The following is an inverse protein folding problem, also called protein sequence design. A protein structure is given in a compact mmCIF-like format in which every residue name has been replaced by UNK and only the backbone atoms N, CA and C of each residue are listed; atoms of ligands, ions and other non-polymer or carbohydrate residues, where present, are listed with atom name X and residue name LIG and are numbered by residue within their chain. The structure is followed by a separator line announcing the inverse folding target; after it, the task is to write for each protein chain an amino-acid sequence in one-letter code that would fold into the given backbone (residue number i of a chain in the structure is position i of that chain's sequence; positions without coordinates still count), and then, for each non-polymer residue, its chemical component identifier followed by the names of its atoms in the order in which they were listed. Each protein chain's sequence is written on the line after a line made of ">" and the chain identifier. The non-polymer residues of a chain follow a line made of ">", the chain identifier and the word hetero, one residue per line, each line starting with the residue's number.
data_IF_194067855151
#
_entry.id   IF_194067855151
#
_cell.length_a   1.000
_cell.length_b   1.000
_cell.length_c   1.000
_cell.angle_alpha   90.00
_cell.angle_beta   90.00
_cell.angle_gamma   90.00
#
_symmetry.space_group_name_H-M   'P 1'
#
loop_
_entity.id
_entity.type
_entity.pdbx_description
1 polymer ?
#
# COMPACT_ATOMS: atom_id res chain seq x y z
N UNK A 1 29.11 3.25 -14.03
CA UNK A 1 30.54 2.95 -13.37
C UNK A 1 30.91 4.59 -12.70
N UNK A 2 30.80 4.13 -11.53
CA UNK A 2 31.28 5.92 -10.96
C UNK A 2 32.83 6.42 -11.36
N UNK A 3 32.68 7.91 -11.75
CA UNK A 3 33.49 8.48 -12.21
C UNK A 3 35.12 8.02 -11.46
N UNK A 4 36.21 8.06 -11.72
CA UNK A 4 37.43 7.89 -10.75
C UNK A 4 37.82 9.00 -9.82
N UNK A 5 38.14 9.42 -8.81
CA UNK A 5 38.71 10.50 -7.88
C UNK A 5 37.33 11.73 -7.73
N UNK A 6 36.16 11.30 -7.67
CA UNK A 6 34.97 11.81 -7.78
C UNK A 6 34.51 11.73 -6.04
N UNK A 7 34.62 12.74 -5.61
CA UNK A 7 34.38 12.51 -4.14
C UNK A 7 32.75 12.05 -3.98
N UNK A 8 32.82 11.48 -2.83
CA UNK A 8 31.57 10.83 -2.12
C UNK A 8 30.72 11.58 -1.10
N UNK A 9 29.29 11.39 -1.59
CA UNK A 9 28.54 12.79 -1.20
C UNK A 9 27.65 11.76 -0.15
N UNK A 10 27.71 12.49 0.98
CA UNK A 10 26.38 12.10 2.15
C UNK A 10 25.11 12.65 1.87
N UNK A 11 24.19 11.83 1.77
CA UNK A 11 22.80 12.22 1.53
C UNK A 11 21.95 11.53 2.65
N UNK A 12 21.01 12.69 2.89
CA UNK A 12 19.44 12.23 3.92
C UNK A 12 18.62 12.10 2.91
N UNK A 13 17.68 11.07 3.24
CA UNK A 13 16.42 11.02 2.06
C UNK A 13 15.04 10.08 3.34
N UNK A 14 14.27 10.85 2.52
CA UNK A 14 12.72 10.54 3.48
C UNK A 14 11.60 10.04 2.82
N UNK A 15 10.83 9.44 3.36
CA UNK A 15 9.71 9.36 2.40
C UNK A 15 8.11 9.58 3.38
N UNK A 16 8.63 10.78 4.16
CA UNK A 16 7.95 11.00 5.29
C UNK A 16 6.86 10.07 6.37
N UNK A 17 7.34 8.85 6.33
CA UNK A 17 7.06 8.05 7.07
C UNK A 17 7.13 8.17 9.15
N UNK A 18 6.66 8.66 9.66
CA UNK A 18 7.20 9.30 10.97
C UNK A 18 8.30 10.26 10.50
N UNK A 19 9.18 10.28 11.60
CA UNK A 19 10.37 11.46 11.69
C UNK A 19 11.60 10.03 11.50
N UNK A 20 11.45 9.61 10.38
CA UNK A 20 12.64 8.64 9.95
C UNK A 20 13.25 8.81 8.89
N UNK A 21 14.93 8.84 8.47
CA UNK A 21 15.70 9.18 7.67
C UNK A 21 16.42 8.13 7.23
N UNK A 22 16.75 8.08 5.91
CA UNK A 22 17.81 7.15 5.43
C UNK A 22 19.27 7.79 5.28
N UNK A 23 20.26 7.50 5.22
CA UNK A 23 21.56 8.09 4.98
C UNK A 23 22.14 6.83 4.15
N UNK A 24 21.89 7.94 2.41
CA UNK A 24 22.95 7.34 1.56
C UNK A 24 24.36 7.66 1.34
N UNK A 25 24.95 6.93 0.33
CA UNK A 25 26.58 7.70 -0.16
C UNK A 25 26.23 7.63 -1.19
N UNK A 26 26.42 8.72 -2.19
CA UNK A 26 26.29 9.01 -3.75
C UNK A 26 27.71 9.40 -4.09
N UNK A 27 27.90 8.81 -5.69
CA UNK A 27 28.83 9.59 -6.62
C UNK A 27 28.25 9.85 -7.85
N UNK A 28 29.17 10.57 -8.51
CA UNK A 28 28.34 11.46 -9.92
C UNK A 28 29.27 9.92 -10.91
N UNK A 29 28.45 9.67 -11.56
CA UNK A 29 29.06 8.87 -13.01
C UNK A 29 29.09 9.22 -14.14
N UNK A 30 29.39 8.63 -15.25
CA UNK A 30 29.11 8.72 -16.85
C UNK A 30 27.80 8.12 -17.14
N UNK A 31 26.99 9.29 -17.41
CA UNK A 31 25.73 8.09 -18.24
C UNK A 31 26.21 7.43 -19.52
N UNK A 32 25.81 6.35 -19.84
CA UNK A 32 25.47 6.00 -20.45
C UNK A 32 24.15 6.07 -22.07
N UNK A 33 24.21 5.49 -23.20
CA UNK A 33 23.28 5.68 -23.96
C UNK A 33 22.10 4.75 -23.39
N UNK A 34 20.97 5.22 -22.82
CA UNK A 34 20.09 4.50 -21.99
C UNK A 34 19.39 4.26 -21.14
N UNK A 35 20.72 4.80 -20.55
CA UNK A 35 20.35 5.75 -18.97
C UNK A 35 19.60 6.68 -18.75
N UNK A 36 18.32 5.90 -17.85
CA UNK A 36 17.31 7.33 -17.01
C UNK A 36 18.01 7.96 -16.65
N UNK A 37 17.76 9.38 -16.97
CA UNK A 37 18.89 10.75 -16.01
C UNK A 37 17.43 11.57 -15.58
N UNK A 38 16.13 11.46 -16.12
CA UNK A 38 15.27 12.78 -15.71
C UNK A 38 14.21 12.17 -15.29
N UNK A 39 13.20 12.42 -14.80
CA UNK A 39 11.97 12.07 -14.49
C UNK A 39 11.20 13.14 -15.78
N UNK A 40 10.06 12.68 -16.20
CA UNK A 40 9.22 12.75 -17.85
C UNK A 40 8.04 12.82 -16.72
N UNK A 41 7.06 13.90 -17.12
CA UNK A 41 5.19 13.56 -17.15
C UNK A 41 5.05 13.96 -17.96
N UNK A 42 3.43 13.55 -18.04
CA UNK A 42 2.44 14.98 -18.96
C UNK A 42 1.69 15.88 -18.12
N UNK A 43 1.60 17.22 -18.32
CA UNK A 43 0.98 18.34 -17.85
C UNK A 43 -0.55 18.05 -18.16
N UNK A 44 -1.17 18.63 -17.25
CA UNK A 44 -2.52 18.54 -17.82
C UNK A 44 -2.92 18.85 -19.65
N UNK A 45 -2.15 20.46 -19.98
CA UNK A 45 -2.29 20.55 -21.49
C UNK A 45 -1.77 19.29 -22.34
N UNK A 46 -1.33 18.27 -21.97
CA UNK A 46 -1.14 16.98 -22.93
C UNK A 46 0.60 17.45 -23.23
N UNK A 47 1.37 18.57 -22.84
CA UNK A 47 2.68 18.14 -22.91
C UNK A 47 3.20 17.67 -21.87
N UNK A 48 4.59 16.81 -22.85
CA UNK A 48 5.81 16.14 -21.90
C UNK A 48 6.32 17.42 -21.31
N UNK A 49 6.41 17.27 -20.35
CA UNK A 49 7.21 17.91 -19.56
C UNK A 49 8.98 16.89 -18.97
N UNK A 50 9.91 17.32 -18.79
CA UNK A 50 11.41 16.48 -18.03
C UNK A 50 11.92 17.63 -17.04
N UNK A 51 12.17 16.91 -16.13
CA UNK A 51 13.15 17.16 -14.86
C UNK A 51 14.28 16.48 -15.31
N UNK A 52 15.55 17.26 -15.27
CA UNK A 52 16.65 16.93 -15.57
C UNK A 52 17.43 15.93 -14.59
N UNK A 53 18.03 15.52 -14.23
CA UNK A 53 18.53 14.97 -12.99
C UNK A 53 20.03 15.32 -13.00
N UNK A 54 20.70 15.36 -11.70
CA UNK A 54 22.04 15.03 -11.62
C UNK A 54 22.72 13.28 -11.96
N UNK A 55 23.85 13.36 -12.66
CA UNK A 55 23.94 12.18 -12.99
C UNK A 55 24.45 11.21 -11.55
N UNK A 56 24.38 10.97 -10.65
CA UNK A 56 24.32 10.17 -9.00
C UNK A 56 24.39 8.98 -9.20
N UNK A 57 24.97 7.72 -8.64
CA UNK A 57 24.77 6.66 -8.33
C UNK A 57 24.74 6.12 -6.80
N UNK A 58 24.38 5.13 -6.06
CA UNK A 58 24.77 4.64 -4.76
C UNK A 58 26.10 4.31 -5.06
N UNK A 59 26.69 4.56 -3.70
CA UNK A 59 28.38 3.59 -3.59
C UNK A 59 28.07 3.14 -2.05
N UNK A 60 28.93 2.60 -2.04
CA UNK A 60 29.39 2.08 -0.33
C UNK A 60 28.21 0.99 -0.15
N UNK A 61 27.76 0.05 -1.30
CA UNK A 61 26.39 -0.37 -0.86
C UNK A 61 26.10 -0.96 0.38
N UNK A 62 27.00 -1.96 1.23
CA UNK A 62 27.12 -2.62 2.21
C UNK A 62 26.79 -1.78 3.54
N UNK A 63 27.20 -0.41 3.03
CA UNK A 63 26.42 0.50 3.91
C UNK A 63 25.10 1.06 3.97
N UNK A 64 25.10 1.31 2.70
CA UNK A 64 23.60 1.53 2.51
C UNK A 64 22.71 0.73 2.67
N UNK A 65 22.80 -1.13 2.76
CA UNK A 65 21.90 -1.62 3.09
C UNK A 65 22.27 -1.74 4.43
N UNK A 66 23.00 -2.21 5.34
CA UNK A 66 22.61 -1.91 6.62
C UNK A 66 21.80 -0.67 6.91
N UNK A 67 21.88 0.60 6.41
CA UNK A 67 21.13 1.99 7.11
C UNK A 67 19.25 1.90 6.19
N UNK A 68 19.61 0.91 5.20
CA UNK A 68 18.12 0.62 4.68
C UNK A 68 17.26 -0.50 5.75
N UNK A 69 17.96 -1.62 6.38
CA UNK A 69 17.66 -2.05 7.38
C UNK A 69 17.04 -2.04 8.90
N UNK A 70 18.16 -0.83 8.74
CA UNK A 70 17.67 0.46 10.65
C UNK A 70 16.66 0.96 9.76
N UNK A 71 16.76 1.69 8.83
CA UNK A 71 15.45 2.37 8.28
C UNK A 71 14.01 2.01 8.25
N UNK A 72 14.18 0.60 7.91
CA UNK A 72 12.95 -0.06 7.48
C UNK A 72 12.35 -1.24 9.16
N UNK A 73 13.06 -1.13 9.97
CA UNK A 73 13.01 -1.53 11.14
C UNK A 73 12.19 -0.77 11.60
N UNK A 74 12.37 0.62 11.80
CA UNK A 74 11.96 1.82 12.27
C UNK A 74 10.86 2.39 11.61
N UNK A 75 10.50 2.78 10.29
CA UNK A 75 9.86 3.29 9.52
C UNK A 75 8.56 2.28 9.56
N UNK A 76 8.76 1.04 9.50
CA UNK A 76 7.42 -0.11 9.41
C UNK A 76 6.13 0.21 10.12
N UNK A 77 6.44 0.82 11.40
CA UNK A 77 5.51 1.08 12.56
C UNK A 77 4.65 2.24 12.31
N UNK A 78 5.49 3.23 11.96
CA UNK A 78 4.99 4.48 11.71
C UNK A 78 4.21 4.50 10.19
N UNK A 79 4.07 4.05 9.36
CA UNK A 79 3.24 3.43 7.80
C UNK A 79 2.20 2.61 8.61
N UNK A 80 2.31 1.35 9.00
CA UNK A 80 1.40 0.99 9.76
C UNK A 80 0.26 1.28 10.35
N UNK A 81 0.85 2.51 11.39
CA UNK A 81 -0.13 3.49 12.11
C UNK A 81 -0.41 4.91 11.34
N UNK A 82 -0.74 4.81 10.53
CA UNK A 82 -1.05 6.34 9.45
C UNK A 82 -2.15 5.39 8.58
N UNK A 83 -2.45 4.03 8.71
CA UNK A 83 -3.65 3.08 8.37
C UNK A 83 -4.97 3.28 9.13
N UNK A 84 -4.57 4.00 10.36
CA UNK A 84 -5.76 4.40 11.09
C UNK A 84 -6.81 5.13 10.47
N UNK A 85 -6.55 6.31 9.72
CA UNK A 85 -7.79 6.86 8.67
C UNK A 85 -8.37 6.11 7.97
N UNK A 86 -8.03 4.95 8.02
CA UNK A 86 -8.97 4.90 6.26
C UNK A 86 -10.17 3.90 6.46
N UNK A 87 -10.24 2.31 7.28
CA UNK A 87 -11.36 1.97 7.50
C UNK A 87 -11.31 1.52 9.06
N UNK A 88 -12.46 1.49 9.61
CA UNK A 88 -12.31 1.30 11.28
C UNK A 88 -11.92 -0.64 11.53
N UNK A 89 -12.41 -1.52 10.34
CA UNK A 89 -12.41 -2.81 10.43
C UNK A 89 -10.97 -2.92 10.02
N UNK A 90 -10.40 -2.53 9.05
CA UNK A 90 -9.09 -2.80 8.75
C UNK A 90 -8.04 -2.36 9.93
N UNK A 91 -8.11 -1.09 10.26
CA UNK A 91 -7.09 -0.44 11.28
C UNK A 91 -7.51 -1.21 12.64
N UNK A 92 -8.54 -1.50 13.13
CA UNK A 92 -8.78 -2.79 14.60
C UNK A 92 -8.24 -3.92 14.23
N UNK A 93 -8.16 -4.81 13.08
CA UNK A 93 -7.67 -6.02 12.67
C UNK A 93 -5.76 -5.47 12.25
N UNK A 94 -5.61 -4.55 12.00
CA UNK A 94 -4.13 -4.64 11.94
C UNK A 94 -3.35 -3.47 12.89
N UNK A 95 -3.96 -3.03 13.98
CA UNK A 95 -3.43 -2.85 15.06
C UNK A 95 -3.30 -3.82 16.01
N UNK A 96 -4.56 -5.02 15.72
CA UNK A 96 -4.18 -6.06 17.00
C UNK A 96 -3.09 -7.36 16.36
N UNK A 97 -3.30 -7.16 14.91
CA UNK A 97 -2.16 -7.87 14.60
C UNK A 97 -1.04 -7.17 14.76
N UNK A 98 -0.10 -6.10 14.46
CA UNK A 98 1.13 -5.23 14.86
C UNK A 98 1.26 -6.02 16.62
N UNK A 99 0.13 -5.25 17.49
CA UNK A 99 0.37 -5.91 18.80
C UNK A 99 0.76 -7.12 18.67
N UNK A 100 -0.44 -8.35 18.35
CA UNK A 100 0.06 -9.48 18.21
C UNK A 100 1.71 -9.81 17.38
N UNK A 101 2.20 -9.12 16.62
CA UNK A 101 3.20 -9.47 15.63
C UNK A 101 4.72 -8.63 17.01
N UNK A 102 4.13 -7.61 17.69
CA UNK A 102 5.51 -7.09 19.19
C UNK A 102 5.00 -8.03 20.03
N UNK A 103 4.27 -9.21 20.32
CA UNK A 103 4.64 -10.21 21.09
C UNK A 103 5.03 -11.58 20.71
N UNK A 104 5.10 -11.92 19.38
CA UNK A 104 5.59 -12.58 18.86
C UNK A 104 6.26 -12.39 17.58
N UNK A 105 7.21 -11.82 17.62
CA UNK A 105 7.97 -11.38 16.24
C UNK A 105 8.91 -12.44 15.40
N UNK A 106 8.65 -13.35 15.60
CA UNK A 106 9.27 -14.81 14.63
C UNK A 106 7.70 -15.28 13.81
N UNK A 107 6.51 -14.93 14.24
CA UNK A 107 5.27 -15.38 14.04
C UNK A 107 5.46 -15.03 12.35
N UNK A 108 4.01 -15.78 11.45
CA UNK A 108 3.74 -15.48 10.12
C UNK A 108 2.73 -13.80 10.09
N UNK A 109 2.69 -13.49 10.94
CA UNK A 109 1.71 -12.40 11.04
C UNK A 109 2.90 -10.87 11.05
N UNK A 110 3.96 -11.18 11.95
CA UNK A 110 5.06 -10.54 12.08
C UNK A 110 6.01 -10.16 10.59
N UNK A 111 6.49 -11.59 9.88
CA UNK A 111 6.66 -11.51 8.67
C UNK A 111 5.61 -10.98 7.52
N UNK A 112 4.32 -10.92 7.52
CA UNK A 112 3.21 -10.30 6.66
C UNK A 112 2.71 -9.04 6.80
N UNK A 113 3.56 -8.20 7.76
CA UNK A 113 3.40 -6.74 8.50
C UNK A 113 4.57 -6.39 7.69
N UNK A 114 5.53 -7.19 7.79
CA UNK A 114 6.79 -6.79 7.27
C UNK A 114 7.24 -6.45 5.87
N UNK A 115 6.14 -7.42 5.19
CA UNK A 115 6.53 -7.82 4.11
C UNK A 115 5.19 -6.16 3.26
N UNK A 116 4.21 -6.14 3.92
CA UNK A 116 3.19 -5.02 3.84
C UNK A 116 4.02 -3.90 3.39
N UNK A 117 4.53 -3.63 4.47
CA UNK A 117 4.83 -1.91 5.47
C UNK A 117 6.13 -1.84 4.11
N UNK A 118 7.47 -2.70 3.89
CA UNK A 118 8.24 -3.19 2.87
C UNK A 118 8.19 -2.66 1.60
N UNK A 119 7.22 -3.06 1.14
CA UNK A 119 6.68 -3.09 -0.51
C UNK A 119 6.10 -1.56 -0.48
N UNK A 120 5.57 -0.90 0.55
CA UNK A 120 5.04 0.57 0.52
C UNK A 120 6.27 1.44 0.47
N UNK A 121 7.73 1.09 0.72
CA UNK A 121 8.61 1.83 0.65
C UNK A 121 9.44 1.55 -0.87
N UNK A 122 8.95 0.85 -1.82
CA UNK A 122 9.28 0.72 -3.19
C UNK A 122 8.24 1.83 -3.87
N UNK A 123 6.98 2.15 -3.32
CA UNK A 123 6.05 2.46 -4.24
C UNK A 123 5.83 4.42 -3.32
N UNK A 124 6.64 4.73 -2.34
CA UNK A 124 6.34 5.82 -2.12
C UNK A 124 7.87 6.48 -2.05
N UNK A 125 7.88 7.95 -3.20
CA UNK A 125 9.23 8.79 -3.79
C UNK A 125 9.91 8.73 -2.47
N UNK A 126 11.57 9.04 -2.99
CA UNK A 126 12.06 9.41 -1.96
C UNK A 126 12.39 10.65 -2.65
N UNK A 127 12.47 11.91 -1.34
CA UNK A 127 12.99 13.04 -1.01
C UNK A 127 14.14 13.19 -0.41
N UNK A 128 15.03 14.15 -0.93
CA UNK A 128 16.22 14.50 -0.41
C UNK A 128 15.83 15.62 0.85
N UNK A 129 16.24 15.57 2.56
CA UNK A 129 15.72 16.60 3.02
C UNK A 129 17.11 16.62 3.76
N UNK A 130 18.39 16.11 3.22
CA UNK A 130 19.77 17.17 4.30
C UNK A 130 20.23 18.33 3.87
N UNK A 131 20.98 18.58 4.48
CA UNK A 131 21.65 19.86 3.87
C UNK A 131 22.66 20.06 2.56
N UNK A 132 22.59 18.29 2.06
CA UNK A 132 23.31 18.15 0.33
C UNK A 132 21.77 17.97 -0.22
N UNK A 133 21.72 18.45 -1.25
CA UNK A 133 20.57 18.23 -2.16
C UNK A 133 21.67 17.86 -3.46
N UNK A 134 22.46 17.87 -4.21
CA UNK A 134 22.77 17.25 -4.67
C UNK A 134 23.19 19.00 -5.97
N UNK A 135 22.46 19.78 -5.41
CA UNK A 135 22.29 21.33 -7.06
C UNK A 135 20.94 21.20 -6.68
N UNK A 136 20.51 19.87 -6.52
CA UNK A 136 18.45 19.88 -6.99
C UNK A 136 17.65 21.40 -6.05
N UNK A 137 17.37 21.80 -6.51
CA UNK A 137 16.26 22.43 -5.59
C UNK A 137 14.62 21.96 -5.87
N UNK A 138 14.05 22.85 -4.91
CA UNK A 138 12.54 22.00 -4.50
C UNK A 138 12.10 22.47 -5.86
N UNK A 139 10.91 21.38 -6.60
CA UNK A 139 10.55 21.42 -8.00
C UNK A 139 9.43 22.34 -7.61
N UNK A 140 9.04 23.21 -8.88
CA UNK A 140 8.18 24.94 -8.96
C UNK A 140 7.00 24.40 -9.51
N UNK A 141 7.12 23.13 -10.67
CA UNK A 141 6.18 23.03 -11.59
C UNK A 141 5.46 22.58 -11.02
N UNK A 142 3.83 22.82 -10.90
CA UNK A 142 2.86 22.65 -10.06
C UNK A 142 2.42 21.27 -10.74
N UNK A 143 2.17 21.22 -11.56
CA UNK A 143 2.24 19.78 -12.91
C UNK A 143 2.92 18.61 -12.54
N UNK A 144 3.81 18.64 -11.67
CA UNK A 144 4.79 17.84 -11.64
C UNK A 144 4.17 16.73 -10.42
N UNK A 145 4.68 15.86 -10.50
CA UNK A 145 4.36 15.06 -9.34
C UNK A 145 5.50 15.11 -8.34
N UNK A 146 6.14 15.88 -8.38
CA UNK A 146 7.63 15.90 -7.09
C UNK A 146 7.24 17.52 -7.13
N UNK A 147 6.50 18.07 -7.25
CA UNK A 147 5.78 19.61 -6.71
C UNK A 147 6.16 19.72 -5.51
N UNK A 148 7.12 20.86 -5.37
CA UNK A 148 7.40 20.99 -3.93
C UNK A 148 8.34 20.14 -3.06
N UNK A 149 8.79 19.14 -3.68
CA UNK A 149 9.82 18.08 -3.41
C UNK A 149 11.05 18.49 -3.91
N UNK A 150 12.14 18.10 -3.13
CA UNK A 150 13.07 17.56 -3.57
C UNK A 150 13.91 16.39 -4.19
N UNK A 151 13.43 15.81 -5.62
CA UNK A 151 13.22 14.19 -5.83
C UNK A 151 14.84 13.86 -6.04
N UNK A 152 15.20 12.35 -5.46
CA UNK A 152 16.52 12.15 -5.60
C UNK A 152 16.46 11.57 -7.19
N UNK A 153 17.50 11.78 -7.87
CA UNK A 153 17.89 11.04 -9.15
C UNK A 153 17.67 9.62 -9.85
N UNK A 154 17.13 9.53 -10.40
CA UNK A 154 16.26 8.63 -10.79
C UNK A 154 17.29 6.90 -10.59
N UNK A 155 18.35 6.76 -11.05
CA UNK A 155 19.12 5.86 -10.82
C UNK A 155 19.68 5.49 -9.34
N UNK A 156 19.74 6.43 -8.07
CA UNK A 156 19.31 6.14 -7.00
C UNK A 156 18.30 5.28 -6.48
N UNK A 157 17.39 6.44 -7.13
CA UNK A 157 15.91 5.86 -6.56
C UNK A 157 15.92 3.85 -7.31
N UNK A 158 15.73 4.01 -8.71
CA UNK A 158 16.36 2.38 -9.17
C UNK A 158 16.90 1.83 -8.06
N UNK A 159 18.50 1.75 -7.69
CA UNK A 159 19.27 0.99 -7.13
C UNK A 159 19.02 1.28 -6.02
N UNK A 160 18.05 1.50 -5.07
CA UNK A 160 17.32 1.33 -3.50
C UNK A 160 15.89 0.26 -3.82
N UNK A 161 15.49 0.62 -5.13
CA UNK A 161 14.28 -0.14 -5.18
C UNK A 161 14.81 -1.08 -5.38
N UNK A 162 15.70 -1.65 -5.82
CA UNK A 162 16.58 -2.80 -6.33
C UNK A 162 17.34 -3.91 -4.73
N UNK A 163 17.80 -2.74 -4.00
CA UNK A 163 18.49 -3.46 -3.05
C UNK A 163 17.27 -4.19 -1.84
N UNK A 164 16.17 -3.15 -2.22
CA UNK A 164 15.04 -3.41 -1.22
C UNK A 164 14.42 -4.52 -1.64
N UNK A 165 14.25 -4.87 -3.26
CA UNK A 165 13.25 -5.79 -3.77
C UNK A 165 14.33 -7.09 -3.23
N UNK A 166 15.67 -7.60 -3.78
CA UNK A 166 16.36 -8.47 -4.05
C UNK A 166 16.68 -8.88 -2.51
N UNK A 167 17.37 -7.88 -1.51
CA UNK A 167 17.98 -8.18 -0.34
C UNK A 167 17.04 -8.28 0.43
N UNK A 168 15.44 -7.87 0.75
CA UNK A 168 14.56 -7.83 1.90
C UNK A 168 12.95 -8.05 1.18
N UNK A 169 12.82 -7.90 0.16
CA UNK A 169 11.56 -8.50 0.09
C UNK A 169 11.18 -10.01 -0.77
N UNK A 170 12.22 -10.49 -1.70
CA UNK A 170 12.16 -11.62 -2.44
C UNK A 170 12.40 -12.68 -0.90
N UNK A 171 13.10 -12.50 -0.51
CA UNK A 171 13.46 -13.37 0.88
C UNK A 171 12.79 -13.57 1.76
N UNK A 172 11.61 -12.56 1.97
CA UNK A 172 10.71 -11.91 2.98
C UNK A 172 9.47 -13.27 2.20
N UNK A 173 8.75 -12.49 0.90
CA UNK A 173 8.05 -13.22 0.05
C UNK A 173 7.92 -14.80 0.34
N UNK A 174 9.27 -15.66 0.67
CA UNK A 174 9.57 -17.16 0.22
C UNK A 174 9.52 -17.43 2.00
N UNK A 175 9.58 -16.68 2.40
CA UNK A 175 9.30 -16.86 4.12
C UNK A 175 7.73 -16.66 4.26
N UNK A 176 7.09 -15.57 4.14
CA UNK A 176 5.56 -15.81 4.41
C UNK A 176 4.90 -16.92 3.31
N UNK A 177 5.38 -17.09 2.11
CA UNK A 177 4.71 -18.20 1.62
C UNK A 177 4.72 -19.68 2.43
N UNK A 178 5.90 -19.83 3.08
CA UNK A 178 6.36 -20.99 3.10
C UNK A 178 5.68 -21.21 4.71
N UNK A 179 5.83 -19.93 5.50
CA UNK A 179 5.12 -19.96 6.68
C UNK A 179 3.35 -20.26 6.99
N UNK A 180 2.80 -19.86 5.41
CA UNK A 180 1.32 -19.93 5.71
C UNK A 180 1.02 -21.16 5.01
N UNK A 181 1.64 -21.61 4.29
CA UNK A 181 1.43 -23.18 3.67
C UNK A 181 1.59 -24.05 4.64
N UNK A 182 2.59 -23.70 5.78
CA UNK A 182 2.93 -25.20 6.78
C UNK A 182 2.01 -24.85 7.59
N UNK A 183 1.19 -23.76 8.06
CA UNK A 183 -0.24 -23.74 9.15
C UNK A 183 -1.15 -24.06 8.44
N UNK A 184 -1.89 -23.79 6.97
CA UNK A 184 -3.07 -24.35 6.34
C UNK A 184 -3.04 -26.13 5.89
N UNK A 185 -1.39 -26.22 5.85
CA UNK A 185 -1.56 -27.65 5.21
C UNK A 185 -0.57 -28.84 6.23
N UNK A 186 -1.28 -29.66 7.19
CA UNK A 186 -2.42 -29.89 7.33
C UNK A 186 -3.23 -28.73 8.10
N UNK A 187 -4.23 -28.54 7.97
CA UNK A 187 -5.08 -27.60 8.98
C UNK A 187 -5.19 -27.73 10.20
N UNK A 188 -4.52 -26.66 10.70
CA UNK A 188 -4.54 -26.95 12.67
C UNK A 188 -5.53 -25.88 12.48
N UNK A 189 -6.31 -26.18 13.90
CA UNK A 189 -7.44 -25.27 14.20
C UNK A 189 -7.15 -24.32 15.37
N UNK A 190 -5.79 -24.66 15.84
CA UNK A 190 -4.51 -23.54 16.53
C UNK A 190 -4.03 -22.74 15.69
N UNK A 191 -4.12 -22.63 14.06
CA UNK A 191 -3.35 -21.78 13.75
C UNK A 191 -4.49 -20.67 12.90
N UNK A 192 -5.24 -20.99 13.22
CA UNK A 192 -6.41 -20.05 12.51
C UNK A 192 -6.36 -18.81 12.81
N UNK A 193 -6.53 -18.52 13.89
CA UNK A 193 -6.12 -17.17 14.35
C UNK A 193 -4.91 -16.07 13.27
N UNK A 194 -3.84 -17.28 13.64
CA UNK A 194 -2.58 -16.70 12.56
C UNK A 194 -3.19 -16.35 11.05
N UNK A 195 -4.09 -17.50 10.83
CA UNK A 195 -4.27 -17.80 9.47
C UNK A 195 -5.37 -16.81 9.18
N UNK A 196 -6.11 -16.18 9.74
CA UNK A 196 -6.98 -14.91 9.30
C UNK A 196 -6.39 -13.62 9.68
N UNK A 197 -5.84 -13.36 10.58
CA UNK A 197 -4.83 -12.24 10.28
C UNK A 197 -4.01 -11.70 9.33
N UNK A 198 -3.54 -12.95 8.95
CA UNK A 198 -2.27 -12.71 7.93
C UNK A 198 -3.50 -13.36 6.59
N UNK A 199 -4.48 -13.54 6.16
CA UNK A 199 -4.96 -13.29 4.99
C UNK A 199 -5.93 -12.31 5.10
N UNK A 200 -6.82 -11.20 6.25
CA UNK A 200 -6.92 -10.34 5.98
C UNK A 200 -5.88 -8.89 5.84
N UNK A 201 -4.60 -9.32 6.04
CA UNK A 201 -3.36 -8.46 6.01
C UNK A 201 -2.97 -8.90 4.31
N UNK A 202 -2.95 -9.33 3.74
CA UNK A 202 -2.24 -9.72 2.25
C UNK A 202 -3.48 -9.30 1.77
N UNK A 203 -4.99 -10.04 1.75
CA UNK A 203 -6.06 -8.79 0.86
C UNK A 203 -5.90 -7.58 1.26
N UNK A 204 -5.78 -7.14 2.30
CA UNK A 204 -5.70 -5.43 2.25
C UNK A 204 -4.61 -4.80 1.53
N UNK A 205 -3.66 -5.84 1.96
CA UNK A 205 -2.56 -4.78 1.16
C UNK A 205 -2.53 -5.06 -0.48
N UNK A 206 -2.86 -6.03 -1.21
CA UNK A 206 -3.60 -6.05 -2.52
C UNK A 206 -4.63 -4.90 -2.84
N UNK A 207 -5.70 -4.58 -2.06
CA UNK A 207 -6.44 -3.63 -2.32
C UNK A 207 -5.54 -2.15 -2.30
N UNK A 208 -4.82 -2.51 -1.34
CA UNK A 208 -3.34 -1.00 -1.69
C UNK A 208 -2.71 -0.61 -3.16
N UNK A 209 -2.06 -2.10 -3.44
CA UNK A 209 -1.52 -2.30 -4.44
C UNK A 209 -2.15 -1.18 -5.58
N UNK A 210 -3.86 -1.73 -5.68
CA UNK A 210 -4.69 -1.56 -6.49
C UNK A 210 -4.76 0.33 -6.63
N UNK A 211 -4.99 0.48 -5.44
CA UNK A 211 -4.73 1.51 -5.06
C UNK A 211 -3.95 2.83 -5.29
N UNK A 212 -2.53 1.86 -5.03
CA UNK A 212 -1.23 2.95 -5.81
C UNK A 212 -1.22 2.78 -7.05
N UNK A 213 -1.63 1.72 -8.15
CA UNK A 213 -1.71 1.42 -9.33
C UNK A 213 -2.47 2.43 -10.24
N UNK A 214 -3.87 2.73 -9.06
CA UNK A 214 -4.73 3.72 -9.41
C UNK A 214 -3.63 5.55 -9.82
N UNK A 215 -2.91 5.44 -8.64
CA UNK A 215 -2.87 6.85 -8.16
C UNK A 215 -1.38 7.37 -9.04
N UNK A 216 -0.87 6.17 -9.74
CA UNK A 216 0.58 5.82 -10.38
C UNK A 216 -0.13 6.63 -11.69
N UNK A 217 -1.04 5.77 -12.00
CA UNK A 217 -1.87 6.11 -13.92
C UNK A 217 -1.99 6.96 -13.32
N UNK A 218 -2.96 7.48 -12.66
CA UNK A 218 -3.45 9.26 -12.48
C UNK A 218 -2.06 10.03 -12.84
N UNK A 219 -1.12 10.10 -11.58
CA UNK A 219 0.17 10.62 -11.74
C UNK A 219 0.84 11.08 -12.84
N UNK A 220 0.88 9.86 -13.72
CA UNK A 220 1.32 9.87 -14.99
C UNK A 220 1.27 10.01 -16.42
N UNK A 221 -0.26 10.26 -16.21
CA UNK A 221 -1.38 10.22 -17.27
C UNK A 221 -1.53 9.15 -18.49
N UNK A 222 -1.10 7.99 -17.90
CA UNK A 222 -1.60 6.46 -18.50
C UNK A 222 -3.13 6.75 -19.08
N UNK A 223 -3.32 5.75 -20.15
CA UNK A 223 -4.02 5.47 -20.89
C UNK A 223 -5.34 4.67 -20.25
N UNK A 224 -4.80 3.75 -19.07
CA UNK A 224 -5.89 2.62 -18.33
C UNK A 224 -6.01 3.65 -16.59
N UNK A 225 -7.29 3.01 -16.35
CA UNK A 225 -7.44 3.06 -14.98
C UNK A 225 -6.25 2.97 -13.82
N UNK A 226 -5.01 1.48 -13.88
CA UNK A 226 -4.34 0.81 -13.62
C UNK A 226 -2.85 1.11 -14.40
N UNK A 227 -1.76 1.03 -13.63
CA UNK A 227 -0.43 1.30 -14.24
C UNK A 227 -0.18 0.25 -14.80
N UNK A 228 -0.27 -1.01 -14.04
CA UNK A 228 0.60 -2.39 -14.68
C UNK A 228 -0.74 -3.46 -14.66
N UNK A 229 -2.06 -3.97 -15.40
CA UNK A 229 -2.34 -4.66 -15.30
C UNK A 229 -1.83 -5.88 -15.13
N UNK A 230 -1.02 -6.53 -15.92
CA UNK A 230 -0.32 -8.00 -15.57
C UNK A 230 -0.05 -8.39 -14.21
N UNK A 231 0.49 -7.13 -13.81
CA UNK A 231 0.89 -7.06 -12.34
C UNK A 231 -0.20 -7.07 -11.32
N UNK A 232 -1.11 -6.46 -11.53
CA UNK A 232 -2.77 -6.78 -10.95
C UNK A 232 -3.35 -8.65 -10.69
N UNK A 233 -3.39 -8.51 -12.05
CA UNK A 233 -3.74 -10.26 -12.35
C UNK A 233 -3.10 -11.15 -11.85
N UNK A 234 -1.87 -10.82 -11.59
CA UNK A 234 -0.96 -11.83 -10.54
C UNK A 234 -1.39 -11.60 -9.33
N UNK A 235 -1.95 -10.30 -8.56
CA UNK A 235 -2.34 -9.81 -7.50
C UNK A 235 -3.52 -10.66 -7.43
N UNK A 236 -4.48 -10.46 -7.91
CA UNK A 236 -6.10 -10.98 -7.55
C UNK A 236 -5.76 -12.35 -7.97
N UNK A 237 -5.27 -13.26 -8.34
CA UNK A 237 -5.19 -14.51 -8.77
C UNK A 237 -4.58 -14.89 -7.23
N UNK A 238 -3.68 -14.50 -6.41
CA UNK A 238 -3.34 -14.20 -4.84
C UNK A 238 -3.98 -13.86 -4.24
N UNK A 239 -5.15 -13.13 -4.42
CA UNK A 239 -5.76 -12.30 -3.65
C UNK A 239 -6.93 -13.85 -3.63
N UNK A 240 -7.39 -14.31 -5.06
CA UNK A 240 -8.47 -15.62 -4.76
C UNK A 240 -7.62 -16.59 -4.79
N UNK A 241 -6.77 -17.17 -4.07
CA UNK A 241 -6.05 -18.30 -3.76
C UNK A 241 -6.03 -18.19 -2.16
N UNK A 242 -5.85 -17.16 -1.66
CA UNK A 242 -5.71 -17.08 -0.51
C UNK A 242 -6.96 -17.25 0.18
N UNK A 243 -7.91 -16.61 -0.38
CA UNK A 243 -9.71 -16.32 -0.33
C UNK A 243 -10.38 -18.25 -0.32
N UNK A 244 -9.80 -19.07 -1.21
CA UNK A 244 -9.79 -20.26 -1.74
C UNK A 244 -9.58 -21.35 -0.41
N UNK A 245 -7.93 -20.77 -0.02
CA UNK A 245 -7.28 -21.47 0.93
C UNK A 245 -8.26 -21.60 2.69
N UNK A 246 -8.50 -20.38 2.67
CA UNK A 246 -9.38 -19.91 3.93
C UNK A 246 -10.19 -20.71 4.10
N UNK A 247 -11.02 -20.40 3.06
CA UNK A 247 -12.07 -21.44 2.52
C UNK A 247 -12.38 -22.51 3.04
N UNK A 248 -11.66 -23.19 2.31
CA UNK A 248 -11.44 -24.45 2.54
C UNK A 248 -10.91 -25.15 3.91
N UNK A 249 -9.99 -24.54 4.55
CA UNK A 249 -8.79 -24.80 5.89
C UNK A 249 -9.56 -24.75 7.29
N UNK A 250 -10.66 -23.38 6.88
CA UNK A 250 -11.01 -22.62 8.36
C UNK A 250 -12.63 -22.98 8.15
N UNK A 251 -12.96 -23.82 7.48
CA UNK A 251 -14.70 -24.19 6.89
C UNK A 251 -15.76 -23.05 6.57
N UNK A 252 -15.26 -22.65 5.68
CA UNK A 252 -15.42 -21.27 5.33
C UNK A 252 -15.37 -20.29 6.14
N UNK A 253 -16.39 -19.60 6.54
CA UNK A 253 -16.59 -18.06 6.86
C UNK A 253 -17.43 -18.78 8.73
N UNK A 254 -17.16 -19.83 8.65
CA UNK A 254 -17.89 -20.60 9.96
C UNK A 254 -17.26 -20.06 10.77
N UNK A 255 -15.76 -19.45 11.79
CA UNK A 255 -15.40 -19.43 12.61
C UNK A 255 -16.19 -17.51 12.73
N UNK A 256 -16.47 -16.73 11.37
CA UNK A 256 -17.06 -15.33 11.58
C UNK A 256 -18.29 -15.74 11.67
N UNK A 257 -18.62 -16.33 12.21
CA UNK A 257 -20.44 -16.82 11.82
C UNK A 257 -21.06 -17.59 13.29
N UNK A 258 -19.96 -17.99 14.23
CA UNK A 258 -20.04 -18.72 15.39
C UNK A 258 -20.38 -17.82 16.15
N UNK A 259 -22.06 -17.94 17.35
CA UNK A 259 -22.12 -17.60 18.19
C UNK A 259 -21.42 -17.33 19.72
N UNK A 260 -20.40 -16.64 19.23
CA UNK A 260 -19.10 -16.24 20.54
C UNK A 260 -19.98 -16.02 21.95
N UNK A 261 -20.92 -16.27 21.87
CA UNK A 261 -21.40 -16.26 23.37
C UNK A 261 -21.69 -17.57 23.91
N UNK A 262 -21.98 -18.40 22.92
CA UNK A 262 -21.40 -20.24 23.43
C UNK A 262 -20.23 -20.51 23.71
N UNK A 263 -20.04 -20.93 24.93
CA UNK A 263 -19.06 -21.97 25.36
C UNK A 263 -18.49 -22.75 24.24
N UNK A 264 -18.72 -23.21 23.68
CA UNK A 264 -18.58 -24.31 22.22
C UNK A 264 -17.87 -24.10 20.76
N UNK A 265 -18.75 -22.63 21.26
CA UNK A 265 -17.70 -21.94 19.71
C UNK A 265 -15.94 -21.31 20.08
N UNK A 266 -15.93 -21.04 21.54
CA UNK A 266 -14.32 -20.49 21.69
C UNK A 266 -13.78 -22.16 21.27
N UNK A 267 -14.01 -22.66 22.12
CA UNK A 267 -13.45 -23.55 22.41
C UNK A 267 -13.11 -24.56 20.84
N UNK A 268 -13.65 -24.20 20.16
CA UNK A 268 -13.75 -24.80 18.55
C UNK A 268 -12.39 -24.44 17.91
N UNK A 269 -11.98 -23.24 18.28
CA UNK A 269 -10.88 -22.58 17.80
C UNK A 269 -10.00 -22.11 18.43
N UNK A 270 -9.93 -22.37 20.07
CA UNK A 270 -9.10 -21.96 20.55
C UNK A 270 -8.46 -20.64 20.95
N UNK A 271 -9.77 -20.05 20.86
CA UNK A 271 -9.26 -18.50 20.71
C UNK A 271 -8.96 -18.24 22.55
N UNK A 272 -8.06 -17.10 22.58
CA UNK A 272 -7.94 -16.43 23.80
C UNK A 272 -9.35 -15.39 23.82
N UNK A 273 -9.85 -15.22 25.37
CA UNK A 273 -11.09 -13.81 25.42
C UNK A 273 -10.76 -12.91 25.06
N UNK A 274 -9.88 -11.80 24.58
CA UNK A 274 -9.57 -10.96 24.21
C UNK A 274 -9.63 -11.36 22.51
N UNK A 275 -9.24 -12.19 21.75
CA UNK A 275 -9.80 -12.96 20.63
C UNK A 275 -11.19 -13.05 20.29
N UNK A 276 -12.00 -13.51 21.79
CA UNK A 276 -12.98 -13.86 21.08
C UNK A 276 -13.65 -12.24 20.87
N UNK A 277 -13.36 -11.76 21.72
CA UNK A 277 -14.12 -10.04 21.75
C UNK A 277 -13.96 -9.63 20.27
N UNK A 278 -12.36 -9.73 19.91
CA UNK A 278 -12.40 -9.05 18.66
C UNK A 278 -13.31 -9.71 17.50
N UNK A 279 -13.25 -10.93 17.59
CA UNK A 279 -14.37 -11.63 16.44
C UNK A 279 -15.87 -11.53 16.66
N UNK A 280 -16.03 -11.00 18.06
CA UNK A 280 -17.55 -10.12 17.94
C UNK A 280 -17.57 -8.93 17.73
N UNK A 281 -16.47 -8.05 18.18
CA UNK A 281 -16.60 -6.61 17.50
C UNK A 281 -16.77 -6.54 15.72
N UNK A 282 -15.79 -7.26 15.11
CA UNK A 282 -15.89 -7.60 13.76
C UNK A 282 -16.93 -7.95 13.27
N UNK A 283 -17.46 -9.19 13.96
CA UNK A 283 -19.19 -9.56 13.08
C UNK A 283 -20.23 -8.65 13.41
N UNK A 284 -20.30 -7.62 14.14
CA UNK A 284 -21.09 -6.22 14.44
C UNK A 284 -20.80 -5.38 13.40
N UNK A 285 -19.52 -4.97 13.23
CA UNK A 285 -19.34 -4.01 12.23
C UNK A 285 -19.46 -4.43 10.37
N UNK A 286 -19.39 -6.24 10.31
CA UNK A 286 -19.56 -6.52 9.44
C UNK A 286 -21.31 -6.39 9.08
N UNK A 287 -21.94 -6.75 10.32
CA UNK A 287 -23.49 -7.20 10.06
C UNK A 287 -23.64 -5.59 9.70
N UNK A 288 -23.58 -4.74 10.41
CA UNK A 288 -23.87 -3.04 10.22
C UNK A 288 -23.26 -2.53 8.45
N UNK A 289 -23.01 -3.10 8.08
CA UNK A 289 -22.26 -2.79 6.00
C UNK A 289 -22.37 -3.96 5.62
N UNK A 290 -23.07 -4.83 5.44
CA UNK A 290 -23.52 -6.08 4.79
C UNK A 290 -23.80 -5.94 3.42
N UNK A 291 -24.75 -4.70 3.43
CA UNK A 291 -24.78 -4.72 2.06
C UNK A 291 -24.43 -4.15 0.98
N UNK A 292 -23.25 -3.78 1.92
CA UNK A 292 -22.16 -2.74 1.15
C UNK A 292 -20.89 -3.13 0.38
N UNK A 293 -20.29 -4.05 1.49
CA UNK A 293 -19.24 -5.24 1.52
C UNK A 293 -19.76 -5.97 0.65
N UNK A 294 -20.93 -6.54 0.55
CA UNK A 294 -21.49 -7.36 -1.16
C UNK A 294 -21.60 -6.42 -2.17
N UNK A 295 -21.91 -5.40 -2.24
CA UNK A 295 -21.93 -4.39 -3.39
C UNK A 295 -20.17 -4.34 -4.32
N UNK A 296 -19.77 -4.13 -3.16
CA UNK A 296 -17.88 -4.08 -3.71
C UNK A 296 -17.80 -4.91 -4.58
N UNK A 297 -18.27 -6.78 -4.19
CA UNK A 297 -18.15 -7.13 -5.40
C UNK A 297 -18.30 -7.20 -7.00
N UNK A 298 -19.63 -6.67 -6.83
CA UNK A 298 -19.86 -6.12 -8.19
C UNK A 298 -19.66 -4.80 -8.46
N UNK A 299 -18.68 -3.87 -8.31
CA UNK A 299 -18.36 -2.83 -8.73
C UNK A 299 -17.30 -2.82 -9.36
N UNK A 300 -16.12 -3.70 -9.28
CA UNK A 300 -14.85 -3.55 -9.87
C UNK A 300 -14.00 -2.63 -9.32
N UNK A 301 -13.96 -1.94 -8.51
CA UNK A 301 -13.48 -0.65 -7.48
C UNK A 301 -12.52 -1.35 -6.81
N UNK A 302 -11.22 -2.60 -7.38
CA UNK A 302 -10.31 -3.36 -6.42
C UNK A 302 -9.97 -2.36 -5.58
N UNK A 303 -9.64 -1.39 -5.81
CA UNK A 303 -8.82 -0.47 -4.51
C UNK A 303 -9.57 0.09 -3.34
N UNK A 304 -10.78 0.15 -3.44
CA UNK A 304 -11.75 0.01 -2.04
C UNK A 304 -11.31 -0.70 -0.82
N UNK A 305 -11.70 -0.36 0.07
CA UNK A 305 -11.70 -1.10 1.29
C UNK A 305 -12.11 -1.79 1.70
N UNK A 306 -12.10 -2.94 1.95
CA UNK A 306 -12.54 -4.58 2.17
C UNK A 306 -12.94 -4.73 0.81
N UNK A 307 -12.89 -4.38 -0.41
CA UNK A 307 -13.13 -5.14 -1.50
C UNK A 307 -13.13 -6.76 -1.34
N UNK A 308 -11.39 -6.99 -1.42
CA UNK A 308 -11.16 -8.41 -0.93
C UNK A 308 -10.84 -9.01 0.39
N UNK A 309 -10.30 -8.40 1.61
CA UNK A 309 -10.59 -8.64 2.57
C UNK A 309 -11.72 -8.85 3.37
N UNK A 310 -13.59 -8.37 2.54
CA UNK A 310 -14.74 -8.39 3.22
C UNK A 310 -15.28 -9.62 2.92
N UNK A 311 -14.42 -10.45 1.76
CA UNK A 311 -14.75 -11.86 1.11
C UNK A 311 -14.73 -12.94 2.13
N UNK A 312 -13.78 -12.52 2.96
CA UNK A 312 -13.14 -13.49 4.38
C UNK A 312 -14.78 -13.35 4.93
N UNK A 313 -15.63 -12.38 5.63
CA UNK A 313 -16.63 -12.60 6.28
C UNK A 313 -18.06 -13.53 5.51
N UNK A 314 -18.09 -14.37 4.26
CA UNK A 314 -19.11 -14.74 3.40
C UNK A 314 -18.77 -15.88 3.19
N UNK A 315 -19.91 -16.51 3.15
CA UNK A 315 -19.41 -17.90 2.56
C UNK A 315 -19.59 -18.24 1.21
N UNK A 316 -19.48 -17.55 0.49
CA UNK A 316 -19.02 -17.41 -0.97
C UNK A 316 -18.37 -16.40 -1.12
N UNK A 317 -17.29 -16.28 -1.84
CA UNK A 317 -16.39 -15.46 -2.18
C UNK A 317 -15.92 -15.49 -4.05
N UNK A 318 -15.40 -14.55 -4.56
CA UNK A 318 -14.84 -14.37 -5.61
C UNK A 318 -14.38 -15.55 -6.15
N UNK A 319 -15.36 -16.30 -7.37
CA UNK A 319 -14.52 -17.13 -7.97
C UNK A 319 -14.22 -17.04 -9.25
N UNK A 320 -14.74 -15.87 -10.08
CA UNK A 320 -14.74 -15.52 -11.12
C UNK A 320 -13.53 -15.69 -11.81
N UNK A 321 -13.44 -16.41 -12.66
CA UNK A 321 -11.86 -15.64 -13.76
C UNK A 321 -11.37 -14.32 -13.69
N UNK A 322 -10.11 -14.32 -13.09
CA UNK A 322 -9.16 -12.78 -12.94
C UNK A 322 -9.28 -12.10 -14.36
N UNK A 323 -9.93 -11.11 -14.46
CA UNK A 323 -9.62 -10.10 -15.79
C UNK A 323 -9.95 -9.30 -15.28
N UNK A 324 -9.22 -8.14 -15.28
CA UNK A 324 -9.20 -6.52 -14.25
C UNK A 324 -9.99 -5.52 -15.46
N UNK A 325 -11.25 -5.40 -14.70
CA UNK A 325 -12.21 -4.49 -15.15
C UNK A 325 -11.58 -2.79 -14.91
N UNK A 326 -11.25 -2.02 -16.06
CA UNK A 326 -11.27 -1.38 -16.04
C UNK A 326 -12.09 0.10 -16.24
N UNK A 327 -13.10 -0.13 -16.10
CA UNK A 327 -14.52 0.84 -16.23
C UNK A 327 -13.80 1.64 -15.57
N UNK A 328 -14.11 3.33 -16.09
CA UNK A 328 -13.77 4.45 -15.96
C UNK A 328 -15.57 4.59 -15.12
N UNK A 329 -15.35 4.99 -13.97
CA UNK A 329 -17.25 5.37 -13.36
C UNK A 329 -17.23 6.42 -14.26
N UNK A 330 -18.51 6.41 -14.42
CA UNK A 330 -19.33 8.23 -14.92
C UNK A 330 -19.83 8.58 -13.57
N UNK A 331 -19.76 7.82 -12.46
CA UNK A 331 -19.45 8.51 -11.02
C UNK A 331 -18.39 9.77 -11.06
N UNK A 332 -17.78 9.93 -11.50
CA UNK A 332 -16.73 11.30 -10.75
C UNK A 332 -17.38 12.38 -12.02
N UNK A 333 -17.63 11.92 -13.22
CA UNK A 333 -18.29 12.99 -13.68
C UNK A 333 -19.63 13.68 -13.46
N UNK A 334 -20.33 12.75 -11.84
CA UNK A 334 -21.57 13.38 -11.82
C UNK A 334 -21.23 14.40 -10.01
N UNK A 335 -20.23 13.51 -9.65
CA UNK A 335 -19.35 14.61 -8.45
C UNK A 335 -18.20 15.26 -8.71
N UNK A 336 -17.99 15.72 -10.36
CA UNK A 336 -17.35 17.00 -10.26
C UNK A 336 -18.74 17.97 -10.91
N UNK A 337 -20.10 17.61 -11.32
CA UNK A 337 -20.82 18.03 -11.83
C UNK A 337 -21.61 18.20 -10.64
N UNK A 338 -21.83 17.70 -9.72
CA UNK A 338 -22.20 18.04 -8.21
C UNK A 338 -21.66 19.77 -7.59
N UNK A 339 -20.15 19.37 -7.43
CA UNK A 339 -19.59 19.94 -7.28
C UNK A 339 -19.28 21.84 -7.89
N UNK A 340 -19.51 21.62 -8.95
CA UNK A 340 -19.04 22.53 -9.98
C UNK A 340 -21.02 22.99 -9.78
N UNK A 341 -21.88 22.26 -9.66
CA UNK A 341 -22.88 22.95 -9.45
C UNK A 341 -23.30 23.69 -7.56
N UNK A 342 -22.73 23.45 -6.76
CA UNK A 342 -22.68 23.91 -5.52
C UNK A 342 -21.40 25.00 -5.47
N UNK A 343 -20.72 25.19 -6.19
CA UNK A 343 -20.02 25.94 -6.35
C UNK A 343 -20.62 27.47 -6.86
N UNK A 344 -21.62 27.18 -7.76
CA UNK A 344 -21.92 28.13 -8.41
C UNK A 344 -23.52 28.44 -7.49
N UNK A 345 -23.97 27.88 -6.97
CA UNK A 345 -25.04 28.35 -6.10
C UNK A 345 -24.59 29.44 -4.79
N UNK A 346 -23.44 28.72 -4.33
CA UNK A 346 -22.70 29.65 -3.44
C UNK A 346 -22.32 31.14 -3.85
N UNK A 347 -21.76 30.97 -5.30
CA UNK A 347 -21.33 32.41 -5.67
C UNK A 347 -23.04 33.30 -6.35
N UNK A 348 -23.80 32.37 -6.67
CA UNK A 348 -24.99 33.74 -6.95
C UNK A 348 -26.08 33.58 -5.75
N UNK A 349 -25.79 33.20 -4.22
CA UNK A 349 -25.95 33.67 -2.86
C UNK A 349 -25.36 34.71 -2.85
N UNK A 350 -24.00 34.79 -2.93
CA UNK A 350 -23.12 35.79 -2.26
C UNK A 350 -23.85 37.30 -3.19
N UNK A 351 -24.05 37.48 -4.20
CA UNK A 351 -24.18 38.26 -5.50
C UNK A 351 -25.87 39.14 -5.01
N UNK A 352 -26.55 38.02 -4.22
CA UNK A 352 -27.60 38.42 -3.81
C UNK A 352 -27.89 38.97 -2.61
N UNK A 353 -27.01 38.75 -2.23
CA UNK A 353 -26.75 39.09 -0.37
C UNK A 353 -26.21 40.89 -0.91
N UNK A 354 -25.43 40.87 -1.89
CA UNK A 354 -24.86 42.51 -1.44
C UNK A 354 -25.68 43.66 -2.34
N UNK A 355 -27.67 43.38 -2.66
CA UNK A 355 -27.79 44.15 -3.00
C UNK A 355 -28.86 44.48 -2.37
N UNK A 356 -28.97 44.22 -1.23
CA UNK A 356 -30.06 44.63 -0.29
C UNK A 356 -29.54 45.26 0.73
N UNK A 357 -28.36 46.36 0.93
CA UNK A 357 -27.72 46.76 2.06
C UNK A 357 -27.39 48.71 1.13
N UNK A 358 -28.29 48.81 0.33
CA UNK A 358 -28.52 50.27 0.00
C UNK A 358 -29.14 51.34 0.69
#
# INVERSE_FOLDING_TARGET
>A
MSKPDVPVRTLRLTQHQGAHQLTVYASEFVPLPGDVVSYKWRAPSGETCELKMPPFCLTNLEKVHSNLRQYITAAKWAYLESLEAEDPLAWMTVSTAMEYAKANPGSLIADTLSLWSISRMIEIPWEMCGPDTLGVSAVADQTSPHYGKIPIPPIIDTQLDQIVIQLVLNPLRAAVLRKFEQLITPAKREAWWEVYLTSFILLNHIEHLARHSVAHARTHTMPGKYSNIPFLEGAFHTAKSILARFHFVCNGSAPLRLDWTSPKAAAMAKLEPDQVDFMRRTQAMIAARESDVRRLRASHKYERPLYWAGQLFFETFDTSPVHVVEELDDDEEEQEKEEEEEEEEKKKGEADAGQSGG
#
